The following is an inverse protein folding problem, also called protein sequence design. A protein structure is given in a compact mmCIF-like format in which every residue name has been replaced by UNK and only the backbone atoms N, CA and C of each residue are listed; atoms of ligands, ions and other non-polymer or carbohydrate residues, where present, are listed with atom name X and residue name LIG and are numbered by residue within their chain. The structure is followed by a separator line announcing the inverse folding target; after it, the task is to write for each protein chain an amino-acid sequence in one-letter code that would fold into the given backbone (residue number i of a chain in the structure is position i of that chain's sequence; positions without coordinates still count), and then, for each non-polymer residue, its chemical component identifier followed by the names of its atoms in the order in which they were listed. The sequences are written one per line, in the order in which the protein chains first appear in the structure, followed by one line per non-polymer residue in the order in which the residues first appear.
data_IF_436170644693
#
_entry.id   IF_436170644693
#
_cell.length_a   1.000
_cell.length_b   1.000
_cell.length_c   1.000
_cell.angle_alpha   90.00
_cell.angle_beta   90.00
_cell.angle_gamma   90.00
#
_symmetry.space_group_name_H-M   'P 1'
#
loop_
_entity.id
_entity.type
_entity.pdbx_description
1 polymer ?
#
# COMPACT_ATOMS: atom_id res chain seq x y z
N UNK A 1 -37.81 -53.09 -14.70
CA UNK A 1 -38.66 -51.84 -14.00
C UNK A 1 -38.67 -52.18 -12.47
N UNK A 2 -37.35 -51.62 -11.30
CA UNK A 2 -37.16 -50.08 -11.98
C UNK A 2 -36.44 -49.41 -10.90
N UNK A 3 -35.20 -48.90 -11.49
CA UNK A 3 -34.25 -48.21 -10.96
C UNK A 3 -34.36 -47.26 -9.73
N UNK A 4 -33.88 -46.96 -8.96
CA UNK A 4 -33.69 -46.07 -8.04
C UNK A 4 -32.52 -45.57 -7.49
N UNK A 5 -31.97 -44.49 -7.92
CA UNK A 5 -30.63 -43.83 -7.99
C UNK A 5 -31.51 -42.88 -6.50
N UNK A 6 -30.63 -42.83 -5.13
CA UNK A 6 -30.50 -41.82 -4.77
C UNK A 6 -28.77 -41.52 -4.22
N UNK A 7 -28.58 -40.15 -4.94
CA UNK A 7 -27.35 -39.61 -4.44
C UNK A 7 -28.11 -38.55 -3.06
N UNK A 8 -27.28 -38.58 -2.06
CA UNK A 8 -26.39 -37.45 -0.96
C UNK A 8 -25.90 -37.87 -0.13
N UNK A 9 -25.06 -37.60 0.29
CA UNK A 9 -24.13 -36.93 1.09
C UNK A 9 -22.59 -36.24 1.17
N UNK A 10 -22.63 -34.55 1.12
CA UNK A 10 -21.61 -33.49 0.85
C UNK A 10 -21.33 -33.63 2.45
N UNK A 11 -20.31 -33.72 2.75
CA UNK A 11 -19.26 -32.71 3.75
C UNK A 11 -18.04 -33.45 3.57
N UNK A 12 -16.97 -32.53 4.55
CA UNK A 12 -16.74 -31.29 4.61
C UNK A 12 -15.56 -30.91 4.33
N UNK A 13 -14.92 -29.86 4.31
CA UNK A 13 -13.82 -28.90 4.13
C UNK A 13 -12.55 -29.41 5.10
N UNK A 14 -11.74 -29.99 4.47
CA UNK A 14 -10.34 -29.86 5.52
C UNK A 14 -8.95 -29.12 4.87
N UNK A 15 -9.65 -28.06 4.29
CA UNK A 15 -8.56 -26.74 4.51
C UNK A 15 -8.25 -26.46 5.83
N UNK A 16 -7.26 -26.82 6.64
CA UNK A 16 -6.85 -26.89 7.56
C UNK A 16 -5.28 -25.98 7.55
N UNK A 17 -5.99 -24.23 7.04
CA UNK A 17 -4.70 -23.54 6.78
C UNK A 17 -4.37 -22.78 8.26
N UNK A 18 -3.03 -23.63 8.59
CA UNK A 18 -1.96 -23.43 9.71
C UNK A 18 -2.86 -21.50 9.82
N UNK A 19 -2.79 -21.59 11.23
CA UNK A 19 -3.08 -19.78 11.73
C UNK A 19 -1.74 -19.18 11.50
N UNK A 20 -1.52 -18.26 10.64
CA UNK A 20 -0.40 -17.70 10.56
C UNK A 20 0.08 -16.98 11.74
N UNK A 21 1.30 -17.62 11.95
CA UNK A 21 1.61 -16.90 13.61
C UNK A 21 1.29 -15.18 13.71
N UNK A 22 0.53 -15.05 14.77
CA UNK A 22 -0.57 -13.73 14.88
C UNK A 22 1.19 -12.98 16.15
N UNK A 23 2.11 -13.54 15.91
CA UNK A 23 3.18 -12.75 17.01
C UNK A 23 4.35 -12.03 16.60
N UNK A 24 4.06 -11.98 14.94
CA UNK A 24 4.68 -10.44 14.58
C UNK A 24 3.63 -9.46 14.11
N UNK A 25 2.51 -9.11 14.64
CA UNK A 25 1.59 -8.39 14.57
C UNK A 25 2.37 -6.91 14.33
N UNK A 26 2.91 -6.53 13.47
CA UNK A 26 3.49 -5.62 13.25
C UNK A 26 1.85 -4.42 14.15
N UNK A 27 2.70 -3.32 15.17
CA UNK A 27 1.66 -2.25 15.27
C UNK A 27 1.49 -1.02 14.10
N UNK A 28 -0.58 -1.51 14.24
CA UNK A 28 -0.87 -0.42 13.73
C UNK A 28 -1.77 0.46 14.05
N UNK A 29 -1.85 2.02 13.27
CA UNK A 29 -2.69 2.89 13.52
C UNK A 29 -3.82 2.74 12.69
N UNK A 30 -4.82 1.84 12.94
CA UNK A 30 -6.55 2.17 12.17
C UNK A 30 -6.93 3.48 11.81
N UNK A 31 -6.96 3.76 10.27
CA UNK A 31 -7.62 4.62 10.14
C UNK A 31 -6.69 5.75 9.39
N UNK A 32 -5.47 6.12 10.02
CA UNK A 32 -4.32 6.85 9.78
C UNK A 32 -4.09 6.51 8.79
N UNK A 33 -3.67 7.78 7.94
CA UNK A 33 -3.50 7.75 5.97
C UNK A 33 -2.67 8.70 6.26
N UNK A 34 -0.96 8.47 6.01
CA UNK A 34 0.05 9.19 5.08
C UNK A 34 0.12 9.37 3.92
N UNK A 35 0.65 10.39 3.13
CA UNK A 35 1.19 10.71 2.09
C UNK A 35 2.74 11.14 2.26
N UNK A 36 3.39 10.07 1.19
CA UNK A 36 4.68 10.47 1.13
C UNK A 36 4.93 10.70 -0.18
N UNK A 37 5.39 12.15 -0.15
CA UNK A 37 6.11 12.95 -1.58
C UNK A 37 7.12 13.10 -1.76
N UNK A 38 7.63 12.38 -2.90
CA UNK A 38 9.17 12.56 -3.26
C UNK A 38 9.28 13.35 -4.30
N UNK A 39 10.48 14.48 -4.49
CA UNK A 39 11.23 14.42 -5.63
C UNK A 39 12.18 13.92 -5.92
N UNK A 40 12.63 13.21 -6.57
CA UNK A 40 13.82 12.19 -6.93
C UNK A 40 13.84 12.58 -8.88
N UNK A 41 15.16 11.84 -9.23
CA UNK A 41 15.72 12.39 -10.41
C UNK A 41 14.79 11.25 -11.50
N UNK A 42 14.69 11.34 -12.40
CA UNK A 42 13.82 10.79 -13.65
C UNK A 42 14.73 9.70 -14.07
N UNK A 43 15.28 8.66 -13.35
CA UNK A 43 15.84 7.51 -13.56
C UNK A 43 15.15 6.55 -14.02
N UNK A 44 15.53 5.51 -15.01
CA UNK A 44 14.28 4.39 -14.52
C UNK A 44 14.60 3.42 -13.56
N UNK A 45 15.86 3.33 -12.61
CA UNK A 45 15.49 2.81 -11.64
C UNK A 45 14.90 3.45 -10.64
N UNK A 46 14.77 4.63 -10.60
CA UNK A 46 14.24 5.36 -9.33
C UNK A 46 12.45 4.78 -8.75
N UNK A 47 11.81 4.66 -9.24
CA UNK A 47 10.29 4.11 -9.23
C UNK A 47 10.60 2.90 -8.83
N UNK A 48 11.81 1.70 -9.48
CA UNK A 48 11.53 0.26 -8.87
C UNK A 48 11.79 0.19 -7.42
N UNK A 49 13.21 1.14 -7.06
CA UNK A 49 13.69 1.25 -5.80
C UNK A 49 12.82 1.71 -5.01
N UNK A 50 12.54 2.70 -4.90
CA UNK A 50 11.26 3.38 -3.95
C UNK A 50 9.94 2.20 -4.00
N UNK A 51 9.91 1.40 -5.01
CA UNK A 51 8.45 0.24 -4.60
C UNK A 51 9.14 -0.49 -3.41
N UNK A 52 10.31 -1.21 -4.12
CA UNK A 52 11.24 -2.53 -3.61
C UNK A 52 11.46 -2.00 -2.19
N UNK A 53 11.80 -0.41 -1.74
CA UNK A 53 11.92 -0.46 -0.21
C UNK A 53 10.35 -0.72 0.34
N UNK A 54 9.33 -0.28 0.29
CA UNK A 54 8.57 -0.24 0.44
C UNK A 54 7.68 -1.41 0.51
N UNK A 55 8.35 -2.73 -0.37
CA UNK A 55 8.02 -4.08 -0.24
C UNK A 55 8.43 -4.28 0.40
N UNK A 56 9.96 -4.53 0.89
CA UNK A 56 11.13 -5.14 1.74
C UNK A 56 10.16 -4.56 3.38
N UNK A 57 9.31 -3.23 3.31
CA UNK A 57 8.49 -3.58 4.72
C UNK A 57 7.29 -4.01 4.57
N UNK A 58 6.99 -5.05 3.54
CA UNK A 58 5.66 -5.42 4.01
C UNK A 58 4.37 -4.24 3.62
N UNK A 59 4.98 -2.88 3.35
CA UNK A 59 3.77 -1.87 2.90
C UNK A 59 2.85 -1.89 1.70
N UNK A 60 2.15 -1.75 1.62
CA UNK A 60 1.12 -1.85 0.23
C UNK A 60 0.55 -0.41 0.28
N UNK A 61 0.83 0.11 -0.97
CA UNK A 61 -0.06 2.09 -1.38
C UNK A 61 -1.47 1.78 -1.38
N UNK A 62 -2.17 2.45 -0.80
CA UNK A 62 -3.61 2.34 -1.06
C UNK A 62 -3.56 3.59 -2.29
N UNK A 63 -2.71 4.18 -2.51
CA UNK A 63 -2.69 4.85 -4.07
C UNK A 63 -1.03 5.40 -4.31
N UNK A 64 -0.50 5.56 -5.74
CA UNK A 64 0.63 6.15 -5.89
C UNK A 64 0.46 6.32 -7.20
N UNK A 65 1.12 7.43 -7.47
CA UNK A 65 0.95 8.73 -8.24
C UNK A 65 2.69 8.98 -8.76
N UNK A 66 3.01 8.87 -9.89
CA UNK A 66 4.04 9.36 -10.36
C UNK A 66 3.81 10.33 -11.67
N UNK A 67 4.75 10.87 -11.83
CA UNK A 67 4.71 12.20 -12.88
C UNK A 67 6.13 12.90 -13.25
N UNK A 68 6.54 12.80 -14.10
CA UNK A 68 7.62 13.41 -15.00
C UNK A 68 6.97 14.78 -15.03
N UNK A 69 7.94 15.73 -14.47
CA UNK A 69 8.46 17.18 -14.43
C UNK A 69 9.66 17.61 -14.46
N UNK A 70 9.89 17.66 -15.81
CA UNK A 70 11.54 17.99 -16.30
C UNK A 70 12.21 16.86 -15.99
N UNK A 71 13.20 16.72 -15.66
CA UNK A 71 14.69 15.46 -15.17
C UNK A 71 14.39 15.44 -13.71
N UNK A 72 12.86 15.31 -13.25
CA UNK A 72 12.53 15.26 -11.86
C UNK A 72 11.18 14.16 -12.41
N UNK A 73 11.39 13.12 -11.54
CA UNK A 73 9.56 12.32 -11.25
C UNK A 73 9.24 13.13 -9.79
N UNK A 74 8.10 13.74 -10.19
CA UNK A 74 7.33 14.03 -8.53
C UNK A 74 6.94 12.32 -8.44
N UNK A 75 6.58 12.10 -6.88
CA UNK A 75 6.24 10.70 -6.64
C UNK A 75 5.04 10.97 -5.57
N UNK A 76 3.71 10.45 -5.41
CA UNK A 76 3.17 10.70 -3.97
C UNK A 76 2.79 9.15 -4.04
N UNK A 77 2.73 8.95 -2.51
CA UNK A 77 2.61 7.88 -2.19
C UNK A 77 1.34 7.54 -1.44
N UNK A 78 0.58 6.83 -1.04
CA UNK A 78 -0.40 6.94 0.38
C UNK A 78 -0.17 5.52 1.31
N UNK A 79 -0.03 5.61 2.29
CA UNK A 79 0.22 4.23 3.31
C UNK A 79 -0.97 4.22 4.28
N UNK A 80 -1.92 3.65 4.08
CA UNK A 80 -2.92 3.30 5.53
C UNK A 80 -2.28 2.58 6.53
N UNK A 81 -3.09 2.56 7.60
CA UNK A 81 -2.99 2.40 8.79
C UNK A 81 -1.57 2.22 9.45
N UNK A 82 -0.34 3.25 9.61
CA UNK A 82 1.09 3.39 9.53
C UNK A 82 1.17 4.23 11.08
N UNK A 83 1.65 3.66 11.54
CA UNK A 83 1.88 4.18 12.76
C UNK A 83 3.39 5.47 12.93
N UNK A 84 3.33 6.65 13.68
CA UNK A 84 3.87 7.42 13.79
C UNK A 84 5.24 7.24 13.62
N UNK A 85 5.62 6.31 14.40
CA UNK A 85 7.26 5.69 14.39
C UNK A 85 7.76 5.27 13.08
N UNK A 86 7.22 4.47 12.38
CA UNK A 86 7.40 3.83 11.54
C UNK A 86 6.98 4.66 10.75
N UNK A 87 5.91 5.95 10.39
CA UNK A 87 6.47 6.84 8.95
C UNK A 87 7.61 7.86 9.07
N UNK A 88 8.03 8.13 10.63
CA UNK A 88 9.42 8.90 10.92
C UNK A 88 10.69 8.02 9.87
N UNK A 89 10.52 6.46 10.45
CA UNK A 89 11.25 5.40 9.98
C UNK A 89 11.45 5.63 8.30
N UNK A 90 9.90 5.32 8.04
CA UNK A 90 10.31 5.29 6.15
C UNK A 90 10.23 6.54 5.38
N UNK A 91 9.79 7.78 6.22
CA UNK A 91 10.39 8.80 5.81
C UNK A 91 11.42 8.95 5.93
N UNK A 92 12.33 9.01 6.59
CA UNK A 92 14.12 8.97 6.45
C UNK A 92 14.22 8.30 5.63
N UNK A 93 14.34 6.71 5.36
CA UNK A 93 14.90 5.84 4.62
C UNK A 93 14.60 5.99 3.22
N UNK A 94 13.53 6.62 2.98
CA UNK A 94 12.94 6.73 1.74
C UNK A 94 13.96 8.34 1.25
N UNK A 95 14.44 9.32 1.92
CA UNK A 95 15.13 10.15 1.66
C UNK A 95 16.39 9.79 1.44
N UNK A 96 16.85 8.70 1.91
CA UNK A 96 18.43 8.30 1.60
C UNK A 96 18.51 7.47 0.55
N UNK A 97 17.66 6.92 -0.45
CA UNK A 97 17.66 6.50 -1.73
C UNK A 97 18.51 7.63 -2.80
N UNK A 98 19.37 7.42 -3.17
CA UNK A 98 20.46 7.89 -4.11
C UNK A 98 19.85 9.28 -4.50
N UNK A 99 18.42 8.71 -5.49
CA UNK A 99 17.98 9.82 -6.78
C UNK A 99 16.75 10.32 -5.84
N UNK A 100 16.68 10.54 -4.56
CA UNK A 100 15.73 11.01 -4.34
C UNK A 100 16.23 12.14 -3.57
N UNK A 101 15.92 13.76 -3.75
CA UNK A 101 16.06 14.87 -3.37
C UNK A 101 15.44 15.42 -2.55
N UNK A 102 14.29 15.15 -2.62
CA UNK A 102 13.65 15.61 -1.25
C UNK A 102 12.17 14.66 -1.35
N UNK A 103 11.75 14.94 0.36
CA UNK A 103 10.69 13.98 0.31
C UNK A 103 10.10 15.50 1.64
N UNK A 104 8.93 14.92 1.20
CA UNK A 104 7.80 15.38 2.42
C UNK A 104 7.08 14.76 3.13
N UNK A 105 6.65 14.76 3.90
CA UNK A 105 5.54 13.46 5.06
C UNK A 105 3.97 14.49 5.47
N UNK A 106 3.16 13.80 5.18
CA UNK A 106 1.63 14.62 5.12
C UNK A 106 1.04 13.60 5.62
N UNK A 107 0.27 14.06 6.80
CA UNK A 107 -0.92 12.81 7.55
C UNK A 107 -2.62 13.61 6.53
N UNK A 108 -3.12 12.52 6.09
CA UNK A 108 -4.75 12.92 5.76
C UNK A 108 -5.62 13.02 6.72
N UNK A 109 -6.02 13.80 7.32
CA UNK A 109 -7.12 14.04 7.75
C UNK A 109 -8.56 12.87 7.18
N UNK A 110 -8.70 11.68 7.91
CA UNK A 110 -9.27 10.79 7.62
C UNK A 110 -11.05 10.70 6.64
N UNK A 111 -11.17 11.74 6.90
CA UNK A 111 -12.51 12.67 5.90
C UNK A 111 -11.98 12.68 4.41
N UNK A 112 -10.73 13.55 4.33
CA UNK A 112 -10.20 14.01 2.71
C UNK A 112 -10.10 12.68 2.30
N UNK A 113 -9.44 11.93 2.85
CA UNK A 113 -8.91 11.26 2.28
C UNK A 113 -9.96 9.91 1.61
N UNK A 114 -10.94 9.94 2.28
CA UNK A 114 -12.45 8.85 1.51
C UNK A 114 -12.88 9.89 0.68
N UNK A 115 -13.10 11.17 0.46
CA UNK A 115 -13.90 11.61 -0.51
C UNK A 115 -12.81 12.35 -1.83
N UNK A 116 -11.81 12.20 -1.79
CA UNK A 116 -10.65 12.13 -2.74
C UNK A 116 -10.69 10.77 -4.04
N UNK A 117 -10.83 9.53 -2.97
CA UNK A 117 -11.31 8.21 -3.43
C UNK A 117 -12.00 8.03 -4.43
N UNK A 118 -13.14 8.89 -4.10
CA UNK A 118 -14.42 8.87 -4.70
C UNK A 118 -14.34 9.61 -6.12
N UNK A 119 -13.86 10.99 -6.45
CA UNK A 119 -13.73 11.74 -7.21
C UNK A 119 -12.85 11.11 -8.44
N UNK A 120 -11.65 10.80 -8.07
CA UNK A 120 -10.60 10.13 -9.00
C UNK A 120 -11.31 8.84 -9.64
N UNK A 121 -11.65 8.23 -9.22
CA UNK A 121 -12.83 6.77 -10.01
C UNK A 121 -14.14 7.77 -10.82
N UNK A 122 -14.57 8.82 -10.41
CA UNK A 122 -15.24 9.14 -10.96
C UNK A 122 -15.27 10.55 -12.22
N UNK A 123 -13.70 10.80 -11.92
CA UNK A 123 -13.14 11.34 -13.19
C UNK A 123 -12.59 10.73 -14.45
N UNK A 124 -12.81 8.92 -14.28
CA UNK A 124 -12.38 8.27 -15.14
C UNK A 124 -13.22 7.68 -16.03
N UNK A 125 -14.41 8.10 -15.83
CA UNK A 125 -15.40 7.92 -17.29
C UNK A 125 -15.99 9.25 -18.04
#
# INVERSE_FOLDING_TARGET
MSSTVNTNSLNANSSNAAPVSASDARATAPGRRVVFSLVADADPGTLPRVLEYVAKRGLVPLALHSRLTGDMLDIAMEIGDLPQAETDHVGRCLGQIPMVARITVTELAAEVAAAERFKELAAAE
#
